data_IF_590176424352
#
_entry.id   IF_590176424352
#
_cell.length_a   1.000
_cell.length_b   1.000
_cell.length_c   1.000
_cell.angle_alpha   90.00
_cell.angle_beta   90.00
_cell.angle_gamma   90.00
#
_symmetry.space_group_name_H-M   'P 1'
#
loop_
_entity.id
_entity.type
_entity.pdbx_description
1 polymer ?
#
# COMPACT_ATOMS: atom_id res chain seq x y z
N UNK A 1 -23.65 10.87 6.60
CA UNK A 1 -24.36 10.83 7.66
C UNK A 1 -22.87 11.19 8.97
N UNK A 2 -23.14 10.88 10.13
CA UNK A 2 -22.37 11.09 11.12
C UNK A 2 -21.53 9.79 10.77
N UNK A 3 -21.92 8.36 10.45
CA UNK A 3 -21.35 6.93 10.05
C UNK A 3 -20.08 7.05 9.21
N UNK A 4 -20.23 7.83 8.07
CA UNK A 4 -19.11 8.11 6.89
C UNK A 4 -18.21 8.81 7.33
N UNK A 5 -18.58 9.82 8.07
CA UNK A 5 -17.19 10.54 8.85
C UNK A 5 -16.70 9.49 9.37
N UNK A 6 -17.15 8.62 10.28
CA UNK A 6 -16.09 7.60 11.45
C UNK A 6 -15.34 6.98 10.67
N UNK A 7 -16.10 6.83 9.56
CA UNK A 7 -15.16 5.38 8.51
C UNK A 7 -14.05 6.40 7.74
N UNK A 8 -14.34 7.37 7.16
CA UNK A 8 -13.35 8.01 6.26
C UNK A 8 -12.10 8.56 7.69
N UNK A 9 -12.44 8.40 8.74
CA UNK A 9 -11.31 8.76 9.68
C UNK A 9 -10.66 7.60 10.11
N UNK A 10 -11.35 6.31 10.21
CA UNK A 10 -10.63 5.55 10.34
C UNK A 10 -10.00 4.73 9.13
N UNK A 11 -10.72 5.22 8.48
CA UNK A 11 -9.67 4.86 7.03
C UNK A 11 -8.32 5.62 6.51
N UNK A 12 -8.52 6.60 7.00
CA UNK A 12 -7.02 7.96 6.77
C UNK A 12 -6.12 7.38 8.16
N UNK A 13 -6.68 6.87 9.27
CA UNK A 13 -5.69 6.09 10.40
C UNK A 13 -5.09 5.00 9.38
N UNK A 14 -6.09 4.01 8.93
CA UNK A 14 -5.34 2.98 8.94
C UNK A 14 -4.25 3.21 7.40
N UNK A 15 -4.71 3.75 6.52
CA UNK A 15 -3.42 4.40 5.53
C UNK A 15 -2.75 4.93 6.25
N UNK A 16 -2.33 5.56 7.04
CA UNK A 16 -1.08 5.81 7.77
C UNK A 16 -0.40 5.22 8.33
N UNK A 17 -1.15 4.48 9.15
CA UNK A 17 -0.36 2.92 10.14
C UNK A 17 -0.44 1.96 9.84
N UNK A 18 -1.10 0.90 8.72
CA UNK A 18 -0.84 -0.09 8.62
C UNK A 18 0.68 -0.34 7.99
N UNK A 19 1.41 -1.55 8.12
CA UNK A 19 2.41 -2.08 8.03
C UNK A 19 2.33 -3.41 7.05
N UNK A 20 3.38 -3.86 6.32
CA UNK A 20 3.26 -5.40 5.95
C UNK A 20 3.90 -5.93 7.57
N UNK A 21 3.13 -7.43 7.40
CA UNK A 21 3.10 -8.21 8.41
C UNK A 21 4.03 -9.69 8.35
N UNK A 22 2.71 -10.03 6.88
CA UNK A 22 3.18 -11.45 6.67
C UNK A 22 3.19 -10.79 4.88
N UNK A 23 2.79 -11.20 3.81
CA UNK A 23 3.13 -11.15 2.19
C UNK A 23 2.48 -9.67 1.85
N UNK A 24 2.96 -9.35 0.65
CA UNK A 24 2.54 -8.14 0.30
C UNK A 24 1.03 -8.14 0.11
N UNK A 25 0.92 -9.21 -0.59
CA UNK A 25 -0.77 -9.49 -1.01
C UNK A 25 -1.45 -9.55 0.27
N UNK A 26 -1.61 -9.56 1.17
CA UNK A 26 -2.24 -9.09 2.37
C UNK A 26 -2.59 -7.72 2.89
N UNK A 27 -1.23 -7.29 2.81
CA UNK A 27 -0.77 -6.11 3.41
C UNK A 27 -1.80 -5.50 2.04
N UNK A 28 -1.76 -5.11 1.00
CA UNK A 28 -2.01 -4.45 0.12
C UNK A 28 -4.06 -4.25 -0.17
N UNK A 29 -4.69 -5.84 0.47
CA UNK A 29 -5.76 -6.02 0.78
C UNK A 29 -6.55 -5.02 1.67
N UNK A 30 -5.57 -4.86 2.68
CA UNK A 30 -6.04 -4.11 3.75
C UNK A 30 -5.72 -2.77 3.65
N UNK A 31 -4.35 -2.13 2.95
CA UNK A 31 -4.60 -1.22 2.16
C UNK A 31 -5.92 -0.24 1.59
N UNK A 32 -5.90 -1.50 0.19
CA UNK A 32 -6.87 -1.10 -0.65
C UNK A 32 -8.24 -0.72 0.11
N UNK A 33 -9.01 -1.61 1.09
CA UNK A 33 -9.75 -1.54 1.78
C UNK A 33 -10.09 -0.57 2.41
N UNK A 34 -8.76 0.10 3.13
CA UNK A 34 -8.98 1.36 3.75
C UNK A 34 -8.69 2.84 2.62
N UNK A 35 -7.92 2.74 1.84
CA UNK A 35 -8.20 3.67 0.24
C UNK A 35 -9.16 3.76 -0.03
N UNK A 36 -10.18 2.88 -0.57
CA UNK A 36 -11.71 2.98 -1.04
C UNK A 36 -12.17 3.57 -0.32
N UNK A 37 -12.29 4.33 1.14
CA UNK A 37 -12.62 5.40 1.82
C UNK A 37 -12.13 7.09 1.55
N UNK A 38 -11.17 6.92 0.97
CA UNK A 38 -10.62 7.91 1.05
C UNK A 38 -10.57 8.53 -1.00
N UNK A 39 -11.75 9.15 -1.18
CA UNK A 39 -11.31 9.73 -2.58
C UNK A 39 -10.94 11.45 -2.72
N UNK A 40 -10.35 11.60 -2.10
CA UNK A 40 -9.71 13.58 -1.59
C UNK A 40 -7.93 13.10 -2.10
N UNK A 41 -7.67 11.65 -1.54
CA UNK A 41 -6.35 11.37 -2.01
C UNK A 41 -5.90 10.98 -3.12
N UNK A 42 -5.13 11.63 -3.77
CA UNK A 42 -3.74 11.30 -5.09
C UNK A 42 -3.76 10.24 -4.92
N UNK A 43 -3.12 9.26 -5.87
CA UNK A 43 -2.34 8.56 -6.45
C UNK A 43 -0.77 8.63 -5.47
N UNK A 44 -0.41 9.60 -5.45
CA UNK A 44 0.59 9.98 -5.65
C UNK A 44 1.35 9.78 -3.73
N UNK A 45 -0.36 9.97 -2.65
CA UNK A 45 -0.23 10.12 -1.96
C UNK A 45 -0.89 8.88 -1.02
N UNK A 46 -1.09 7.86 -1.68
CA UNK A 46 -1.47 6.86 -1.71
C UNK A 46 -0.20 6.05 -1.68
N UNK A 47 0.44 5.94 -2.98
CA UNK A 47 1.98 5.86 -3.04
C UNK A 47 2.44 5.91 -2.28
N UNK A 48 2.95 7.12 -1.58
CA UNK A 48 3.96 7.33 -0.54
C UNK A 48 3.49 6.66 0.64
N UNK A 49 2.21 6.48 1.24
CA UNK A 49 2.21 5.76 2.31
C UNK A 49 1.74 4.35 2.07
N UNK A 50 1.80 3.60 0.66
CA UNK A 50 1.86 2.41 0.41
C UNK A 50 3.37 1.51 0.75
N UNK A 51 4.10 2.71 0.21
CA UNK A 51 5.05 2.24 0.05
C UNK A 51 6.20 2.47 1.25
N UNK A 52 5.77 3.37 2.28
CA UNK A 52 6.26 3.13 3.51
C UNK A 52 5.91 1.91 4.51
N UNK A 53 4.41 1.51 4.52
CA UNK A 53 4.22 0.57 4.81
C UNK A 53 5.03 -0.85 4.60
N UNK A 54 5.66 -0.90 4.04
CA UNK A 54 6.18 -2.18 3.18
C UNK A 54 7.45 -2.61 3.63
N UNK A 55 7.81 -4.19 3.28
CA UNK A 55 9.07 -4.26 4.62
C UNK A 55 10.02 -3.82 3.71
N UNK A 56 11.45 -3.56 4.50
CA UNK A 56 12.32 -3.29 3.81
C UNK A 56 13.32 -3.91 2.63
N UNK A 57 12.97 -5.34 2.87
CA UNK A 57 13.87 -6.14 2.07
C UNK A 57 12.76 -6.25 0.73
N UNK A 58 11.45 -5.41 1.10
CA UNK A 58 10.68 -5.23 -0.60
C UNK A 58 10.82 -3.82 -1.18
N UNK A 59 11.21 -3.33 0.05
CA UNK A 59 11.85 -1.96 -0.98
C UNK A 59 12.82 -1.86 -1.27
N UNK A 60 14.26 -2.55 -0.76
CA UNK A 60 15.50 -2.88 -1.34
C UNK A 60 15.16 -3.31 -2.75
N UNK A 61 14.05 -4.31 -3.18
CA UNK A 61 14.06 -5.21 -4.27
C UNK A 61 13.52 -3.94 -5.42
N UNK A 62 12.27 -3.24 -4.56
CA UNK A 62 11.74 -2.35 -5.69
C UNK A 62 12.76 -1.04 -6.00
N UNK A 63 13.24 -0.98 -5.63
CA UNK A 63 14.73 0.54 -6.03
C UNK A 63 15.41 0.26 -7.51
N UNK A 64 15.24 -0.94 -7.51
CA UNK A 64 16.19 -1.81 -8.77
C UNK A 64 15.03 -1.66 -10.25
N UNK A 65 13.67 -1.17 -9.96
CA UNK A 65 12.81 -1.51 -10.88
C UNK A 65 12.18 -0.26 -11.68
N UNK A 66 12.02 -0.16 -12.36
CA UNK A 66 10.63 0.67 -12.96
C UNK A 66 10.04 1.52 -11.85
N UNK A 67 9.95 3.43 -12.08
CA UNK A 67 9.53 4.35 -11.13
C UNK A 67 7.94 3.88 -11.47
N UNK A 68 6.95 3.41 -10.27
CA UNK A 68 5.66 3.77 -11.02
C UNK A 68 4.90 5.01 -10.95
N UNK A 69 4.14 5.17 -12.02
CA UNK A 69 3.29 6.38 -11.67
C UNK A 69 1.91 5.95 -11.30
N UNK A 70 1.76 5.05 -11.12
CA UNK A 70 0.08 4.50 -10.44
C UNK A 70 0.04 3.71 -8.64
N UNK A 71 -0.77 3.99 -8.05
CA UNK A 71 -1.00 3.00 -7.25
C UNK A 71 -0.97 1.72 -7.16
N UNK A 72 -1.58 1.56 -8.86
CA UNK A 72 -1.54 0.04 -8.89
C UNK A 72 -0.24 -0.72 -9.71
N UNK A 73 0.50 0.03 -10.30
CA UNK A 73 1.87 0.11 -10.79
C UNK A 73 2.51 -0.42 -9.70
N UNK A 74 2.71 0.09 -8.52
CA UNK A 74 3.47 -0.01 -7.73
C UNK A 74 2.86 -1.09 -6.64
N UNK A 75 2.21 -1.71 -6.28
CA UNK A 75 1.50 -2.87 -6.05
C UNK A 75 1.95 -4.02 -6.70
N UNK A 76 1.44 -4.16 -7.67
CA UNK A 76 1.71 -4.87 -9.21
C UNK A 76 3.49 -5.71 -8.53
N UNK A 77 4.19 -4.15 -9.13
CA UNK A 77 5.74 -4.15 -8.30
C UNK A 77 6.30 -5.10 -7.23
N UNK A 78 5.68 -4.60 -6.42
CA UNK A 78 5.62 -4.67 -4.74
C UNK A 78 5.49 -5.99 -4.61
N UNK A 79 3.92 -7.30 -5.05
CA UNK A 79 3.88 -8.12 -4.98
C UNK A 79 4.76 -8.72 -5.97
N UNK A 80 5.21 -8.66 -7.23
CA UNK A 80 6.04 -9.51 -7.77
C UNK A 80 7.62 -9.49 -7.27
N UNK A 81 7.85 -8.36 -6.33
CA UNK A 81 9.10 -8.31 -5.69
C UNK A 81 8.80 -9.43 -4.48
N UNK A 82 8.23 -9.38 -3.75
CA UNK A 82 7.29 -10.40 -2.58
C UNK A 82 7.74 -11.76 -3.15
N UNK A 83 7.50 -12.34 -3.97
CA UNK A 83 6.96 -13.55 -4.86
C UNK A 83 8.43 -13.92 -4.98
N UNK A 84 9.46 -13.44 -6.02
CA UNK A 84 11.03 -14.10 -5.94
C UNK A 84 11.64 -13.27 -4.55
N UNK A 85 11.12 -13.06 -3.75
CA UNK A 85 11.39 -13.40 -2.23
C UNK A 85 11.28 -14.64 -1.92
N UNK A 86 10.54 -14.99 -2.13
CA UNK A 86 10.11 -16.13 -1.20
C UNK A 86 10.58 -17.22 -2.45
N UNK A 87 10.57 -17.16 -3.72
CA UNK A 87 11.45 -18.13 -4.24
C UNK A 87 13.06 -18.62 -4.22
N UNK A 88 13.44 -17.99 -2.90
CA UNK A 88 14.99 -17.64 -2.79
C UNK A 88 15.26 -18.18 -1.53
#
# INVERSE_FOLDING_TARGET
SFGDLDEVNKARRAVMNIHQKTLVADYTIEFQKAAAYLDDWSDRALMDHYYRGLKERVKDQLIIQDDPKTLDELIKLAIKCDNRLFER
#
